data_IF_737705035667
#
_entry.id   IF_737705035667
#
_cell.length_a   1.000
_cell.length_b   1.000
_cell.length_c   1.000
_cell.angle_alpha   90.00
_cell.angle_beta   90.00
_cell.angle_gamma   90.00
#
_symmetry.space_group_name_H-M   'P 1'
#
loop_
_entity.id
_entity.type
_entity.pdbx_description
1 polymer ?
#
# COMPACT_ATOMS: atom_id res chain seq x y z
N UNK A 1 -1.61 -1.29 -27.17
CA UNK A 1 -2.12 -2.08 -26.72
C UNK A 1 -2.39 -2.16 -25.09
N UNK A 2 -3.63 -1.11 -24.65
CA UNK A 2 -3.68 -0.17 -23.88
C UNK A 2 -3.91 -1.14 -22.21
N UNK A 3 -4.14 -2.36 -22.14
CA UNK A 3 -4.55 -3.54 -20.75
C UNK A 3 -3.71 -4.35 -20.74
N UNK A 4 -3.28 -4.49 -20.15
CA UNK A 4 -1.96 -5.62 -19.30
C UNK A 4 -2.50 -7.18 -19.74
N UNK A 5 -3.56 -7.31 -19.29
CA UNK A 5 -4.08 -8.38 -19.27
C UNK A 5 -4.94 -8.93 -20.30
N UNK A 6 -5.31 -8.19 -21.54
CA UNK A 6 -6.04 -8.14 -23.25
C UNK A 6 -7.14 -7.21 -23.01
N UNK A 7 -8.33 -7.58 -23.03
CA UNK A 7 -9.63 -6.56 -23.25
C UNK A 7 -10.03 -6.82 -21.92
N UNK A 8 -11.17 -5.41 -21.51
CA UNK A 8 -11.87 -6.07 -20.33
C UNK A 8 -13.00 -6.35 -20.28
N UNK A 9 -13.22 -6.90 -19.54
CA UNK A 9 -13.99 -8.18 -18.74
C UNK A 9 -14.83 -7.28 -17.68
N UNK A 10 -16.00 -8.36 -17.53
CA UNK A 10 -17.09 -7.63 -16.17
C UNK A 10 -16.36 -7.54 -14.88
N UNK A 11 -15.40 -7.99 -15.04
CA UNK A 11 -14.44 -8.09 -13.90
C UNK A 11 -13.69 -7.38 -13.42
N UNK A 12 -13.24 -6.49 -14.26
CA UNK A 12 -12.41 -5.25 -14.08
C UNK A 12 -12.79 -4.03 -13.53
N UNK A 13 -14.35 -4.67 -13.35
CA UNK A 13 -15.71 -3.34 -12.59
C UNK A 13 -15.35 -3.36 -11.17
N UNK A 14 -14.59 -4.14 -10.63
CA UNK A 14 -13.83 -4.58 -9.16
C UNK A 14 -12.73 -3.42 -8.76
N UNK A 15 -12.44 -3.09 -9.94
CA UNK A 15 -10.71 -1.88 -9.81
C UNK A 15 -11.31 -0.60 -9.34
N UNK A 16 -12.48 0.05 -9.11
CA UNK A 16 -12.89 1.18 -8.97
C UNK A 16 -13.17 1.21 -6.60
N UNK A 17 -13.80 -0.15 -6.64
CA UNK A 17 -13.90 0.33 -5.34
C UNK A 17 -12.59 -0.94 -4.34
N UNK A 18 -11.78 -1.07 -5.37
CA UNK A 18 -10.54 -1.21 -4.53
C UNK A 18 -9.54 -0.13 -4.41
N UNK A 19 -9.46 1.18 -4.98
CA UNK A 19 -9.00 2.30 -4.84
C UNK A 19 -9.85 2.89 -3.78
N UNK A 20 -11.36 3.30 -3.90
CA UNK A 20 -12.10 4.42 -3.33
C UNK A 20 -12.89 3.71 -2.26
N UNK A 21 -12.14 3.54 -1.15
CA UNK A 21 -12.91 2.86 0.09
C UNK A 21 -13.10 4.03 1.20
N UNK A 22 -13.97 3.43 1.97
CA UNK A 22 -14.85 4.61 2.97
C UNK A 22 -13.50 4.25 4.18
N UNK A 23 -13.17 3.13 4.32
CA UNK A 23 -11.94 2.66 5.28
C UNK A 23 -10.67 3.40 4.87
N UNK A 24 -10.50 4.12 4.15
CA UNK A 24 -9.22 5.10 3.89
C UNK A 24 -9.78 6.88 4.71
N UNK A 25 -11.03 6.80 5.40
CA UNK A 25 -11.35 8.46 5.53
C UNK A 25 -10.38 8.68 6.52
N UNK A 26 -9.34 8.19 7.57
CA UNK A 26 -8.15 9.13 8.07
C UNK A 26 -7.07 9.48 6.81
N UNK A 27 -6.69 8.78 6.02
CA UNK A 27 -6.04 9.33 4.99
C UNK A 27 -6.35 10.21 4.82
N UNK A 28 -7.71 10.88 4.64
CA UNK A 28 -8.23 11.72 3.70
C UNK A 28 -8.61 13.08 4.68
N UNK A 29 -9.64 12.42 5.67
CA UNK A 29 -9.84 13.43 6.74
C UNK A 29 -9.11 13.94 7.82
N UNK A 30 -7.97 12.89 8.36
CA UNK A 30 -7.74 12.98 9.19
C UNK A 30 -6.25 13.96 9.54
N UNK A 31 -5.32 13.11 8.83
CA UNK A 31 -4.17 13.86 8.01
C UNK A 31 -3.86 13.57 6.81
N UNK A 32 -4.17 14.55 5.79
CA UNK A 32 -3.99 14.80 4.56
C UNK A 32 -2.43 14.77 3.83
N UNK A 33 -2.12 13.40 3.95
CA UNK A 33 -0.48 13.44 3.82
C UNK A 33 -0.97 12.76 2.18
N UNK A 34 -0.40 13.01 1.08
CA UNK A 34 -0.48 11.75 0.08
C UNK A 34 1.24 11.17 -0.10
N UNK A 35 1.80 11.63 0.93
CA UNK A 35 3.42 10.89 0.87
C UNK A 35 2.87 9.81 1.74
N UNK A 36 1.87 9.68 2.42
CA UNK A 36 1.96 8.41 3.32
C UNK A 36 1.35 7.18 2.99
N UNK A 37 0.33 7.73 2.04
CA UNK A 37 -0.75 6.39 1.27
C UNK A 37 -0.71 6.64 0.28
N UNK A 38 -1.29 7.25 -0.61
CA UNK A 38 -1.47 7.46 -2.02
C UNK A 38 -0.46 7.40 -3.42
N UNK A 39 0.47 8.34 -3.04
CA UNK A 39 1.92 8.42 -3.83
C UNK A 39 2.73 6.96 -4.02
N UNK A 40 2.77 6.64 -2.69
CA UNK A 40 3.56 5.07 -2.61
C UNK A 40 2.38 3.80 -3.68
N UNK A 41 1.39 4.08 -3.39
CA UNK A 41 0.61 3.11 -4.18
C UNK A 41 1.10 3.91 -5.77
N UNK A 42 0.47 4.86 -6.15
CA UNK A 42 0.87 5.60 -7.42
C UNK A 42 2.14 4.69 -7.97
N UNK A 43 3.04 5.19 -6.88
CA UNK A 43 4.62 4.69 -7.69
C UNK A 43 4.88 2.96 -7.84
N UNK A 44 4.16 2.42 -6.77
CA UNK A 44 4.20 0.68 -7.22
C UNK A 44 3.37 0.38 -8.15
N UNK A 45 2.51 0.96 -8.49
CA UNK A 45 1.53 0.72 -9.68
C UNK A 45 2.43 1.46 -11.04
N UNK A 46 3.11 2.61 -11.17
CA UNK A 46 3.90 3.05 -12.05
C UNK A 46 5.37 2.43 -12.35
N UNK A 47 5.60 1.74 -11.17
CA UNK A 47 6.92 0.65 -11.20
C UNK A 47 6.43 -0.45 -11.98
N UNK A 48 5.05 -1.59 -12.03
CA UNK A 48 5.04 -2.01 -12.25
C UNK A 48 4.49 -2.28 -13.99
N UNK A 49 4.23 -1.14 -14.40
CA UNK A 49 3.77 -0.08 -15.57
C UNK A 49 5.22 -0.01 -16.15
N UNK A 50 6.32 0.12 -16.01
CA UNK A 50 8.22 0.27 -16.10
C UNK A 50 8.60 -0.93 -16.35
N UNK A 51 8.06 -2.16 -15.99
CA UNK A 51 8.37 -3.31 -16.17
C UNK A 51 7.92 -3.80 -17.39
N UNK A 52 6.85 -3.16 -18.27
CA UNK A 52 6.61 -3.96 -19.36
C UNK A 52 7.32 -3.19 -20.69
N UNK A 53 8.28 -1.54 -20.12
CA UNK A 53 9.03 -1.03 -21.02
C UNK A 53 9.99 -2.05 -21.41
N UNK A 54 9.99 -2.10 -22.84
CA UNK A 54 10.58 -3.02 -23.95
C UNK A 54 12.61 -2.37 -24.13
N UNK A 55 11.97 -0.75 -23.87
CA UNK A 55 13.22 -0.54 -24.10
C UNK A 55 14.40 -0.43 -22.81
N UNK A 56 14.96 -1.10 -22.77
CA UNK A 56 16.19 -1.32 -21.28
C UNK A 56 16.32 0.08 -20.59
N UNK A 57 16.99 0.68 -21.65
CA UNK A 57 17.59 2.25 -20.87
C UNK A 57 16.21 2.69 -20.11
N UNK A 58 15.27 3.15 -21.01
CA UNK A 58 14.25 3.47 -20.56
C UNK A 58 13.48 3.24 -19.55
N UNK A 59 13.31 1.85 -19.33
CA UNK A 59 12.84 0.85 -18.31
C UNK A 59 13.98 1.25 -17.21
N UNK A 60 15.08 1.34 -17.19
CA UNK A 60 16.39 1.74 -16.36
C UNK A 60 15.74 2.67 -15.82
N UNK A 61 15.73 3.97 -16.36
CA UNK A 61 15.98 5.12 -16.28
C UNK A 61 14.56 5.61 -15.33
N UNK A 62 13.20 4.48 -16.22
CA UNK A 62 11.89 5.10 -15.13
C UNK A 62 12.34 4.33 -13.81
N UNK A 63 12.50 3.14 -13.78
CA UNK A 63 12.49 2.22 -12.67
C UNK A 63 13.30 3.11 -11.31
N UNK A 64 14.45 3.54 -11.79
CA UNK A 64 15.42 4.14 -10.81
C UNK A 64 15.02 5.68 -10.37
N UNK A 65 14.08 6.34 -11.56
CA UNK A 65 13.14 7.52 -10.58
C UNK A 65 12.28 7.27 -10.08
N UNK A 66 11.28 5.99 -10.22
CA UNK A 66 10.34 5.94 -9.35
C UNK A 66 10.98 4.67 -7.91
N UNK A 67 11.77 4.36 -7.77
CA UNK A 67 12.39 3.97 -7.11
C UNK A 67 12.90 4.92 -5.75
N UNK A 68 13.97 5.96 -6.50
CA UNK A 68 14.19 7.08 -5.98
C UNK A 68 12.83 7.97 -5.49
N UNK A 69 12.13 8.36 -5.87
CA UNK A 69 10.73 8.77 -5.34
C UNK A 69 10.33 7.94 -4.31
N UNK A 70 10.08 6.65 -4.60
CA UNK A 70 9.48 5.76 -3.73
C UNK A 70 9.99 5.53 -2.35
N UNK A 71 11.39 5.40 -1.90
CA UNK A 71 12.42 5.22 -1.35
C UNK A 71 11.78 7.26 -0.07
N UNK A 72 11.80 7.47 -0.86
CA UNK A 72 11.66 9.20 -0.15
C UNK A 72 10.25 10.31 0.18
N UNK A 73 9.09 8.71 0.24
CA UNK A 73 8.01 9.18 0.42
C UNK A 73 7.65 8.29 2.05
N UNK A 74 8.74 7.95 3.04
CA UNK A 74 8.81 6.74 3.67
C UNK A 74 7.94 6.01 3.90
N UNK A 75 6.90 5.33 3.06
CA UNK A 75 5.97 4.42 2.96
C UNK A 75 6.45 3.41 1.60
N UNK A 76 6.90 3.99 0.57
CA UNK A 76 7.00 3.21 -0.91
C UNK A 76 9.04 2.29 -0.62
N UNK A 77 9.12 2.88 0.54
CA UNK A 77 10.83 2.83 0.84
C UNK A 77 11.01 0.35 0.51
N UNK A 78 9.36 0.08 0.38
CA UNK A 78 9.82 -1.44 0.45
C UNK A 78 9.81 -2.04 -1.40
N UNK A 79 9.42 -0.56 -1.83
CA UNK A 79 9.24 -1.07 -3.40
C UNK A 79 10.87 -1.17 -4.00
N UNK A 80 11.84 -0.70 -3.65
CA UNK A 80 12.69 -0.90 -4.20
C UNK A 80 13.99 -1.91 -4.11
N UNK A 81 13.56 -2.86 -2.84
CA UNK A 81 14.29 -4.20 -2.81
C UNK A 81 13.23 -4.75 -3.59
N UNK A 82 12.25 -4.45 -2.94
CA UNK A 82 11.46 -6.14 -4.08
C UNK A 82 11.67 -5.98 -6.02
N UNK A 83 11.83 -4.68 -6.83
CA UNK A 83 12.28 -4.83 -8.02
C UNK A 83 13.56 -5.07 -8.05
N UNK A 84 14.47 -5.01 -6.87
CA UNK A 84 16.03 -5.61 -7.28
C UNK A 84 15.82 -7.17 -7.08
N UNK A 85 15.25 -7.47 -6.47
CA UNK A 85 14.93 -8.97 -6.01
C UNK A 85 14.15 -9.30 -7.43
N UNK A 86 13.15 -8.95 -8.39
CA UNK A 86 12.90 -9.45 -9.28
C UNK A 86 13.99 -9.44 -10.45
N UNK A 87 14.75 -7.92 -10.42
CA UNK A 87 15.43 -7.88 -11.18
C UNK A 87 16.85 -8.34 -11.33
N UNK A 88 17.17 -8.84 -10.30
CA UNK A 88 18.18 -9.64 -9.81
C UNK A 88 18.08 -11.44 -10.56
N UNK A 89 16.80 -11.88 -10.26
CA UNK A 89 15.91 -13.52 -10.59
C UNK A 89 16.51 -13.06 -12.16
N UNK A 90 15.98 -11.93 -13.15
CA UNK A 90 15.92 -11.76 -14.56
C UNK A 90 17.49 -12.01 -14.81
N UNK A 91 18.18 -11.24 -14.44
CA UNK A 91 19.76 -10.95 -14.30
C UNK A 91 20.13 -12.45 -14.61
N UNK A 92 19.90 -13.06 -13.36
CA UNK A 92 20.33 -15.00 -13.32
C UNK A 92 19.59 -15.68 -14.48
N UNK A 93 18.61 -15.37 -14.71
CA UNK A 93 18.04 -16.30 -15.80
C UNK A 93 18.62 -16.01 -17.60
N UNK A 94 18.71 -14.52 -17.55
CA UNK A 94 19.41 -14.12 -18.68
C UNK A 94 20.73 -14.37 -18.91
N UNK A 95 21.60 -14.99 -18.14
CA UNK A 95 23.02 -14.57 -17.47
C UNK A 95 23.57 -15.69 -19.16
N UNK A 96 23.03 -16.18 -19.85
CA UNK A 96 23.12 -16.92 -21.20
C UNK A 96 23.30 -15.77 -22.41
N UNK A 97 22.25 -14.75 -22.34
CA UNK A 97 22.35 -13.33 -23.15
C UNK A 97 23.12 -12.09 -22.14
N UNK A 98 24.42 -12.12 -22.39
CA UNK A 98 25.33 -11.72 -21.40
C UNK A 98 24.57 -9.71 -21.55
N UNK A 99 24.28 -9.48 -22.67
CA UNK A 99 23.62 -7.86 -22.85
C UNK A 99 22.76 -7.66 -22.29
N UNK A 100 21.09 -8.82 -22.20
CA UNK A 100 20.48 -8.54 -21.04
C UNK A 100 20.70 -8.37 -19.39
N UNK A 101 21.40 -9.70 -19.17
CA UNK A 101 21.88 -9.84 -18.15
C UNK A 101 22.40 -9.00 -17.26
N UNK A 102 23.69 -8.07 -18.25
CA UNK A 102 23.68 -6.90 -17.83
C UNK A 102 22.76 -5.89 -17.43
N UNK A 103 21.92 -5.27 -17.91
CA UNK A 103 21.45 -4.67 -18.37
C UNK A 103 19.96 -4.79 -17.17
N UNK A 104 19.80 -5.89 -16.84
CA UNK A 104 18.77 -6.40 -15.68
C UNK A 104 19.90 -5.97 -14.40
N UNK A 105 20.88 -6.78 -13.94
CA UNK A 105 21.99 -6.18 -12.98
C UNK A 105 22.14 -4.22 -12.96
N UNK A 106 22.34 -3.76 -13.90
CA UNK A 106 22.77 -2.85 -14.15
C UNK A 106 21.26 -2.02 -13.56
N UNK A 107 20.25 -2.29 -13.58
CA UNK A 107 18.81 -1.49 -13.14
C UNK A 107 19.03 -1.86 -12.20
N UNK A 108 18.65 -2.93 -11.49
CA UNK A 108 19.09 -3.59 -10.11
C UNK A 108 20.16 -2.93 -9.26
N UNK A 109 21.62 -2.65 -9.75
CA UNK A 109 22.47 -1.61 -8.98
C UNK A 109 22.23 -0.18 -8.98
N UNK A 110 21.31 0.36 -9.93
CA UNK A 110 20.94 1.65 -9.81
C UNK A 110 19.22 2.49 -9.34
N UNK A 111 18.48 1.00 -9.23
CA UNK A 111 18.05 0.98 -8.23
C UNK A 111 18.22 1.24 -6.57
N UNK A 112 19.05 0.11 -6.53
CA UNK A 112 20.07 0.14 -5.18
C UNK A 112 20.76 1.53 -5.02
N UNK A 113 20.84 1.89 -5.53
CA UNK A 113 21.91 3.13 -5.47
C UNK A 113 20.70 4.33 -4.81
N UNK A 114 19.51 4.58 -6.03
CA UNK A 114 18.92 5.46 -5.76
C UNK A 114 18.28 5.39 -4.49
N UNK A 115 17.74 4.04 -4.35
CA UNK A 115 17.57 3.79 -2.74
C UNK A 115 17.86 3.87 -1.68
N UNK A 116 19.60 3.68 -1.86
CA UNK A 116 20.39 3.76 -0.87
C UNK A 116 20.93 5.50 -0.42
N UNK A 117 20.47 6.39 -1.26
CA UNK A 117 20.63 7.68 -0.80
C UNK A 117 19.75 7.94 0.41
N UNK A 118 18.56 7.35 0.61
CA UNK A 118 17.56 7.72 2.04
C UNK A 118 18.39 7.63 3.23
N UNK A 119 19.44 6.72 2.68
CA UNK A 119 19.76 6.10 4.04
C UNK A 119 20.98 7.17 4.59
N UNK A 120 21.25 8.18 3.67
CA UNK A 120 22.06 9.33 4.24
C UNK A 120 21.65 10.15 4.95
N UNK A 121 22.12 10.29 6.06
CA UNK A 121 21.73 10.62 7.60
C UNK A 121 20.47 9.97 8.09
N UNK A 122 19.90 9.07 7.29
CA UNK A 122 19.05 7.56 8.55
C UNK A 122 19.56 7.68 9.87
N UNK A 123 18.50 7.57 10.80
CA UNK A 123 18.70 7.16 12.17
C UNK A 123 18.09 5.70 12.57
N UNK A 124 18.70 4.62 12.62
CA UNK A 124 18.40 3.84 12.60
C UNK A 124 17.44 3.55 14.41
N UNK A 125 18.05 4.01 15.06
CA UNK A 125 17.24 3.79 16.51
C UNK A 125 15.74 4.69 16.73
N UNK A 126 15.09 5.30 15.54
CA UNK A 126 13.91 5.90 15.23
C UNK A 126 12.85 4.64 14.74
N UNK A 127 13.81 3.51 14.32
CA UNK A 127 12.75 2.57 13.71
C UNK A 127 11.83 2.05 14.76
N UNK A 128 11.87 2.06 15.94
CA UNK A 128 10.55 1.71 17.00
C UNK A 128 10.00 2.76 17.27
N UNK A 129 8.76 3.10 16.76
CA UNK A 129 7.96 4.42 16.51
C UNK A 129 7.37 4.25 18.21
N UNK A 130 7.00 3.43 18.79
CA UNK A 130 6.80 3.14 19.93
C UNK A 130 7.20 1.74 21.16
N UNK A 131 7.45 2.33 22.26
CA UNK A 131 8.58 1.48 23.03
C UNK A 131 7.30 0.48 23.84
N UNK A 132 7.98 -0.57 24.27
CA UNK A 132 6.64 -1.77 24.68
C UNK A 132 7.49 -1.96 25.82
N UNK A 133 5.56 -1.38 26.93
CA UNK A 133 5.74 -1.20 27.92
C UNK A 133 5.18 -2.31 29.00
N UNK A 134 4.91 -3.48 28.01
CA UNK A 134 4.32 -4.94 28.55
C UNK A 134 4.55 -6.04 27.68
N UNK A 135 5.99 -6.65 27.82
CA UNK A 135 6.80 -7.59 27.53
C UNK A 135 6.93 -7.56 25.69
N UNK A 136 7.78 -8.32 25.21
CA UNK A 136 8.01 -8.40 23.94
C UNK A 136 7.52 -9.21 23.32
N UNK A 137 6.86 -8.61 22.10
CA UNK A 137 5.40 -9.30 21.38
C UNK A 137 6.05 -10.89 20.83
N UNK A 138 5.20 -11.57 20.71
CA UNK A 138 5.91 -13.01 20.15
C UNK A 138 5.67 -13.41 18.61
N UNK A 139 5.88 -14.24 18.01
CA UNK A 139 5.49 -14.17 16.60
C UNK A 139 4.31 -14.46 16.33
N UNK A 140 3.57 -14.99 17.10
CA UNK A 140 2.24 -15.36 16.89
C UNK A 140 1.48 -13.83 16.95
N UNK A 141 1.90 -13.16 17.49
CA UNK A 141 0.97 -11.51 17.84
C UNK A 141 1.31 -10.58 16.26
N UNK A 142 2.81 -10.84 15.57
CA UNK A 142 2.91 -10.37 14.75
C UNK A 142 2.43 -11.34 13.12
N UNK A 143 2.02 -12.07 13.29
CA UNK A 143 0.82 -12.82 12.15
C UNK A 143 -0.53 -12.55 12.54
N UNK A 144 -0.93 -12.35 13.87
CA UNK A 144 -2.34 -11.86 14.31
C UNK A 144 -2.38 -10.41 13.31
N UNK A 145 -1.41 -9.70 13.51
CA UNK A 145 -1.36 -8.18 13.16
C UNK A 145 -1.65 -8.42 11.59
N UNK A 146 -0.88 -8.98 10.76
CA UNK A 146 -0.77 -9.31 9.46
C UNK A 146 -2.27 -9.49 8.85
N UNK A 147 -2.76 -10.91 9.41
CA UNK A 147 -4.07 -10.91 9.46
C UNK A 147 -5.17 -10.06 9.56
N UNK A 148 -4.37 -9.47 10.35
CA UNK A 148 -6.36 -8.11 11.14
C UNK A 148 -5.91 -6.83 10.34
N UNK A 149 -4.28 -6.62 9.62
CA UNK A 149 -4.53 -5.89 8.73
C UNK A 149 -5.17 -5.80 6.81
N UNK A 150 -4.89 -7.00 6.68
CA UNK A 150 -5.14 -7.93 5.54
C UNK A 150 -7.13 -7.71 5.73
N UNK A 151 -7.42 -8.07 6.69
CA UNK A 151 -8.93 -8.28 6.62
C UNK A 151 -9.47 -6.86 6.85
N UNK A 152 -8.79 -6.50 7.53
CA UNK A 152 -9.36 -4.45 7.87
C UNK A 152 -9.60 -3.82 6.52
N UNK A 153 -8.51 -4.08 5.76
CA UNK A 153 -8.64 -3.79 4.19
C UNK A 153 -9.74 -4.10 3.76
N UNK A 154 -10.44 -5.48 3.59
CA UNK A 154 -11.56 -5.98 3.31
C UNK A 154 -12.50 -5.55 3.86
N UNK A 155 -12.45 -4.72 4.92
CA UNK A 155 -14.12 -4.23 5.56
C UNK A 155 -14.40 -4.81 6.71
N UNK A 156 -13.49 -5.90 7.27
CA UNK A 156 -13.75 -6.83 8.53
C UNK A 156 -13.51 -6.35 9.28
N UNK A 157 -14.12 -5.31 10.22
CA UNK A 157 -13.78 -5.01 11.58
C UNK A 157 -14.37 -5.60 12.91
N UNK A 158 -13.21 -6.38 13.86
CA UNK A 158 -13.88 -7.20 14.86
C UNK A 158 -12.56 -8.20 15.14
N UNK A 159 -12.64 -8.94 16.10
CA UNK A 159 -11.67 -10.19 16.26
C UNK A 159 -12.26 -10.82 16.23
N UNK A 160 -13.34 -11.54 15.89
CA UNK A 160 -14.14 -13.11 15.32
C UNK A 160 -12.86 -13.55 14.67
N UNK A 161 -13.06 -14.89 14.88
CA UNK A 161 -12.12 -15.83 14.64
C UNK A 161 -12.33 -16.29 13.33
N UNK A 162 -13.64 -15.97 13.09
CA UNK A 162 -14.44 -16.46 11.68
C UNK A 162 -13.85 -15.96 10.82
N UNK A 163 -13.33 -13.91 10.96
CA UNK A 163 -13.20 -13.16 10.06
C UNK A 163 -11.54 -13.65 10.31
N UNK A 164 -10.99 -14.27 11.04
CA UNK A 164 -9.60 -14.29 10.81
C UNK A 164 -9.34 -15.54 9.89
N UNK A 165 -10.10 -16.66 10.14
CA UNK A 165 -9.86 -17.89 9.08
C UNK A 165 -9.97 -17.66 8.04
N UNK A 166 -11.32 -16.78 7.57
CA UNK A 166 -11.83 -16.33 6.31
C UNK A 166 -11.17 -15.45 5.93
N UNK A 167 -9.59 -14.38 6.25
CA UNK A 167 -8.89 -13.85 5.58
C UNK A 167 -7.84 -14.26 5.39
N UNK A 168 -7.47 -15.40 6.29
CA UNK A 168 -6.21 -16.70 6.15
C UNK A 168 -6.54 -17.73 4.66
N UNK A 169 -7.77 -17.99 4.36
CA UNK A 169 -8.28 -19.13 3.60
C UNK A 169 -8.44 -18.25 2.19
N UNK A 170 -9.10 -17.02 2.40
CA UNK A 170 -9.34 -15.93 1.24
C UNK A 170 -8.46 -15.47 0.56
N UNK A 171 -7.48 -14.66 1.39
CA UNK A 171 -6.75 -13.69 0.72
C UNK A 171 -5.27 -14.08 1.04
N UNK A 172 -4.47 -14.61 1.71
CA UNK A 172 -3.14 -15.33 2.09
C UNK A 172 -2.83 -16.07 1.52
N UNK A 173 -3.95 -17.28 1.67
CA UNK A 173 -3.47 -18.61 1.18
C UNK A 173 -3.06 -18.46 -0.66
N UNK A 174 -4.03 -17.82 -1.44
CA UNK A 174 -4.30 -17.04 -2.65
C UNK A 174 -3.05 -16.09 -2.64
N UNK A 175 -2.81 -15.47 -1.91
CA UNK A 175 -1.41 -14.20 -2.01
C UNK A 175 -0.26 -15.30 -2.29
N UNK A 176 -0.03 -16.08 -1.22
CA UNK A 176 1.01 -17.04 -0.93
C UNK A 176 0.78 -17.60 -2.59
N UNK A 177 -0.23 -18.88 -2.69
CA UNK A 177 0.12 -19.35 -4.15
C UNK A 177 0.50 -18.33 -5.04
N UNK A 178 -0.39 -17.07 -5.16
CA UNK A 178 -0.34 -16.23 -6.14
C UNK A 178 1.74 -15.70 -6.82
N UNK A 179 2.17 -15.68 -5.66
CA UNK A 179 3.67 -15.38 -5.35
C UNK A 179 4.15 -16.47 -6.13
N UNK A 180 4.12 -17.85 -5.36
CA UNK A 180 4.74 -18.79 -5.57
C UNK A 180 4.46 -19.34 -7.13
N UNK A 181 3.63 -18.92 -8.03
CA UNK A 181 3.54 -19.27 -9.44
C UNK A 181 4.34 -18.39 -9.93
N UNK A 182 4.46 -16.26 -9.17
CA UNK A 182 5.04 -15.66 -10.16
C UNK A 182 6.81 -15.89 -10.02
N UNK A 183 6.44 -16.56 -9.25
CA UNK A 183 8.21 -16.84 -8.68
C UNK A 183 8.67 -18.19 -9.62
N UNK A 184 8.02 -19.19 -9.44
CA UNK A 184 8.09 -20.77 -10.38
C UNK A 184 7.89 -19.98 -12.13
N UNK A 185 7.47 -18.95 -12.55
CA UNK A 185 7.48 -17.74 -13.56
C UNK A 185 8.09 -17.48 -14.35
N UNK A 186 8.61 -16.81 -12.89
CA UNK A 186 9.84 -15.30 -13.65
C UNK A 186 10.95 -16.39 -13.60
N UNK A 187 11.05 -17.77 -13.17
CA UNK A 187 12.14 -19.05 -12.99
C UNK A 187 12.01 -19.96 -14.29
N UNK A 188 10.66 -19.77 -14.90
CA UNK A 188 10.73 -20.95 -16.51
C UNK A 188 10.98 -19.17 -17.58
N UNK A 189 10.66 -18.71 -17.73
CA UNK A 189 11.09 -17.69 -18.10
C UNK A 189 12.12 -17.68 -19.41
N UNK A 190 12.42 -18.63 -20.66
CA UNK A 190 13.38 -19.25 -21.44
C UNK A 190 13.94 -17.83 -22.23
N UNK A 191 14.67 -17.41 -22.16
CA UNK A 191 15.74 -16.61 -22.86
C UNK A 191 15.24 -16.44 -24.34
N UNK A 192 15.10 -17.03 -24.73
CA UNK A 192 14.91 -17.02 -26.54
C UNK A 192 13.32 -16.44 -26.90
N UNK A 193 13.59 -15.10 -26.58
CA UNK A 193 12.79 -14.20 -27.78
C UNK A 193 11.50 -13.79 -27.61
N UNK A 194 10.33 -14.30 -27.23
CA UNK A 194 8.95 -13.40 -26.99
C UNK A 194 8.80 -13.35 -25.50
N UNK A 195 9.89 -13.63 -24.43
CA UNK A 195 8.80 -13.45 -22.91
C UNK A 195 9.11 -12.37 -22.08
N UNK A 196 9.92 -11.38 -22.74
CA UNK A 196 9.72 -10.23 -22.18
C UNK A 196 8.49 -9.44 -21.40
N UNK A 197 7.15 -9.55 -22.05
CA UNK A 197 5.89 -9.37 -21.49
C UNK A 197 5.76 -10.78 -20.35
N UNK A 198 5.81 -11.93 -20.32
CA UNK A 198 5.47 -12.84 -19.76
C UNK A 198 6.10 -12.50 -18.48
N UNK A 199 7.48 -12.49 -18.39
CA UNK A 199 8.52 -12.11 -16.84
C UNK A 199 7.93 -10.89 -16.74
N UNK A 200 7.52 -9.64 -16.91
CA UNK A 200 6.64 -8.38 -16.31
C UNK A 200 5.47 -8.54 -15.82
N UNK A 201 4.53 -9.71 -16.88
CA UNK A 201 3.59 -10.25 -16.29
C UNK A 201 3.40 -10.72 -14.88
N UNK A 202 4.01 -11.80 -14.62
CA UNK A 202 4.58 -12.70 -14.01
C UNK A 202 4.89 -11.91 -12.62
N UNK A 203 6.08 -10.87 -12.75
CA UNK A 203 6.43 -9.77 -11.93
C UNK A 203 5.79 -9.06 -11.10
N UNK A 204 5.13 -8.32 -11.90
CA UNK A 204 3.80 -7.29 -11.57
C UNK A 204 3.21 -7.39 -10.11
N UNK A 205 2.06 -8.69 -10.17
CA UNK A 205 1.44 -9.51 -9.20
C UNK A 205 2.29 -10.01 -8.29
N UNK A 206 3.65 -9.67 -7.98
CA UNK A 206 4.41 -10.27 -7.06
C UNK A 206 4.79 -9.12 -6.59
N UNK A 207 5.40 -7.91 -7.33
CA UNK A 207 6.11 -6.73 -6.65
C UNK A 207 4.83 -6.03 -5.86
N UNK A 208 3.76 -5.92 -6.21
CA UNK A 208 2.61 -5.59 -5.25
C UNK A 208 2.47 -6.50 -4.50
N UNK A 209 2.17 -7.31 -4.43
CA UNK A 209 1.70 -8.34 -3.07
C UNK A 209 2.65 -8.26 -2.05
N UNK A 210 4.21 -8.60 -2.89
CA UNK A 210 5.38 -8.35 -1.65
C UNK A 210 5.64 -6.74 -0.55
N UNK A 211 5.46 -6.20 -1.62
CA UNK A 211 5.54 -4.33 -1.26
C UNK A 211 4.15 -4.45 -0.14
N UNK A 212 2.93 -4.58 -0.58
CA UNK A 212 2.23 -4.44 0.83
C UNK A 212 2.72 -5.60 2.59
N UNK A 213 3.07 -6.83 1.76
CA UNK A 213 3.27 -7.65 2.88
C UNK A 213 4.41 -6.96 3.45
N UNK A 214 5.89 -6.68 2.79
CA UNK A 214 6.68 -6.49 3.65
C UNK A 214 6.01 -5.03 4.99
N UNK A 215 5.18 -4.15 3.67
CA UNK A 215 4.59 -3.28 4.81
C UNK A 215 3.82 -3.47 5.86
N UNK A 216 2.80 -4.66 6.10
CA UNK A 216 2.39 -5.21 6.83
C UNK A 216 2.92 -5.66 7.86
N UNK A 217 4.34 -6.41 7.37
CA UNK A 217 5.53 -7.00 8.83
C UNK A 217 6.13 -6.04 8.93
N UNK A 218 6.62 -4.80 8.21
CA UNK A 218 7.59 -4.05 9.30
C UNK A 218 6.56 -2.96 10.06
N UNK A 219 4.96 -3.16 9.52
CA UNK A 219 4.11 -1.97 10.64
C UNK A 219 3.92 -2.86 11.89
N UNK A 220 4.24 -3.97 11.75
CA UNK A 220 3.88 -5.13 12.82
C UNK A 220 5.26 -4.85 13.51
N UNK A 221 6.42 -5.03 13.24
CA UNK A 221 7.73 -4.57 14.14
C UNK A 221 7.55 -3.61 14.50
N UNK A 222 6.82 -2.48 14.19
CA UNK A 222 7.21 -1.09 14.80
C UNK A 222 6.02 -0.56 15.90
N UNK A 223 5.06 -1.14 15.52
CA UNK A 223 4.34 -1.13 16.29
C UNK A 223 2.99 -2.39 17.06
N UNK A 224 3.33 -3.16 17.17
CA UNK A 224 2.99 -4.22 17.67
C UNK A 224 2.25 -3.82 18.77
N UNK A 225 3.55 -2.97 20.20
CA UNK A 225 3.49 -2.57 20.98
C UNK A 225 2.27 -1.88 21.45
N UNK A 226 1.44 -1.51 20.71
CA UNK A 226 0.20 -0.32 21.39
C UNK A 226 -0.82 -1.56 20.76
N UNK A 227 -0.46 -3.07 20.75
CA UNK A 227 -1.20 -4.18 20.40
C UNK A 227 -2.11 -4.52 19.09
N UNK A 228 -2.38 -5.78 18.54
CA UNK A 228 -2.82 -6.21 17.51
C UNK A 228 -4.12 -5.06 16.53
N UNK A 229 -4.91 -4.40 18.05
CA UNK A 229 -6.00 -3.47 17.24
C UNK A 229 -5.47 -2.75 16.60
N UNK A 230 -4.70 -2.05 16.74
CA UNK A 230 -3.78 -1.16 16.34
C UNK A 230 -3.82 -1.39 14.35
N UNK A 231 -3.43 -2.54 14.08
CA UNK A 231 -3.75 -2.99 12.55
C UNK A 231 -4.83 -2.34 11.82
N UNK A 232 -5.94 -2.39 12.51
CA UNK A 232 -7.40 -1.82 11.92
C UNK A 232 -7.20 -0.16 11.86
N UNK A 233 -6.30 0.24 12.06
CA UNK A 233 -5.66 1.89 11.54
C UNK A 233 -6.13 2.11 10.40
N UNK A 234 -7.49 2.85 9.90
CA UNK A 234 -7.72 3.03 8.89
C UNK A 234 -6.51 3.45 7.32
N UNK A 235 -5.41 4.18 8.12
CA UNK A 235 -4.40 4.87 7.24
C UNK A 235 -3.66 4.18 6.75
N UNK A 236 -3.67 2.11 7.32
CA UNK A 236 -2.74 1.02 6.69
C UNK A 236 -4.09 0.70 5.25
N UNK A 237 -5.19 1.00 5.52
CA UNK A 237 -5.90 0.09 3.91
C UNK A 237 -5.79 0.82 2.33
N UNK A 238 -4.89 2.48 2.35
CA UNK A 238 -4.08 2.81 1.36
C UNK A 238 -3.35 1.46 0.99
N UNK A 239 -2.27 1.21 1.50
CA UNK A 239 -1.16 0.65 1.31
C UNK A 239 -1.06 -0.94 1.27
N UNK A 240 -2.60 -1.61 1.38
CA UNK A 240 -3.20 -2.71 0.98
C UNK A 240 -3.64 -2.60 -0.05
N UNK A 241 -3.95 -1.60 -0.92
CA UNK A 241 -4.29 -1.71 -2.74
C UNK A 241 -3.57 -2.55 -3.38
N UNK A 242 -2.14 -2.57 -3.32
CA UNK A 242 -1.24 -2.77 -3.95
C UNK A 242 -1.08 -4.73 -4.03
N UNK A 243 -1.53 -5.19 -2.69
CA UNK A 243 -1.88 -6.46 -2.34
C UNK A 243 -3.17 -6.88 -2.99
N UNK A 244 -4.34 -6.09 -2.81
CA UNK A 244 -5.89 -6.29 -3.05
C UNK A 244 -5.33 -6.52 -5.14
N UNK A 245 -4.53 -5.43 -5.44
CA UNK A 245 -4.79 -5.49 -7.49
C UNK A 245 -3.77 -6.67 -7.62
N UNK A 246 -2.70 -7.09 -6.51
CA UNK A 246 -1.27 -8.38 -7.17
C UNK A 246 -2.67 -9.46 -7.08
N UNK A 247 -3.67 -9.74 -5.94
CA UNK A 247 -4.17 -10.85 -5.87
C UNK A 247 -5.36 -10.80 -7.27
N UNK A 248 -5.71 -9.30 -7.15
CA UNK A 248 -6.49 -9.61 -8.22
C UNK A 248 -5.75 -9.80 -10.08
N UNK A 249 -4.88 -9.37 -10.12
CA UNK A 249 -4.24 -9.61 -11.34
C UNK A 249 -3.68 -11.12 -11.43
N UNK A 250 -3.11 -11.79 -10.65
CA UNK A 250 -2.94 -13.23 -10.40
C UNK A 250 -3.75 -14.10 -10.30
N UNK A 251 -5.42 -13.87 -10.26
CA UNK A 251 -6.72 -14.41 -10.14
C UNK A 251 -6.98 -14.38 -11.87
N UNK A 252 -6.92 -13.59 -12.22
CA UNK A 252 -7.37 -13.34 -14.01
C UNK A 252 -6.35 -13.94 -14.55
N UNK A 253 -5.05 -13.70 -14.25
CA UNK A 253 -3.96 -14.78 -15.13
C UNK A 253 -4.01 -16.20 -14.95
N UNK A 254 -5.06 -16.62 -13.80
CA UNK A 254 -5.03 -18.20 -13.87
C UNK A 254 -5.78 -18.57 -15.24
N UNK A 255 -6.36 -18.47 -15.89
CA UNK A 255 -6.94 -18.75 -16.84
C UNK A 255 -6.35 -18.37 -18.57
N UNK A 256 -5.60 -17.63 -18.44
CA UNK A 256 -5.12 -16.99 -19.95
C UNK A 256 -4.17 -18.27 -20.20
N UNK A 257 -3.69 -19.03 -19.68
CA UNK A 257 -2.40 -20.04 -19.37
C UNK A 257 -2.55 -21.54 -20.19
N UNK A 258 -3.76 -21.86 -20.00
CA UNK A 258 -3.97 -22.98 -20.10
C UNK A 258 -4.98 -23.86 -21.28
N UNK A 259 -5.52 -22.92 -21.98
CA UNK A 259 -6.04 -23.05 -23.23
C UNK A 259 -7.56 -24.11 -22.67
N UNK A 260 -8.39 -23.29 -22.01
CA UNK A 260 -9.81 -24.02 -21.16
C UNK A 260 -10.54 -24.80 -22.08
N UNK A 261 -10.08 -25.49 -22.88
CA UNK A 261 -10.69 -27.04 -23.37
C UNK A 261 -10.65 -28.10 -22.48
N UNK A 262 -9.51 -28.26 -21.38
CA UNK A 262 -9.36 -29.52 -20.55
C UNK A 262 -9.26 -28.74 -19.00
N UNK A 263 -9.81 -27.37 -18.32
CA UNK A 263 -10.03 -27.11 -17.27
C UNK A 263 -10.97 -27.82 -16.17
N UNK A 264 -10.50 -28.55 -15.33
CA UNK A 264 -11.66 -29.39 -14.49
C UNK A 264 -12.84 -28.37 -13.68
N UNK A 265 -14.14 -28.63 -14.39
CA UNK A 265 -15.07 -28.14 -13.41
C UNK A 265 -14.68 -26.61 -12.23
N UNK A 266 -13.98 -27.99 -11.47
CA UNK A 266 -13.87 -27.41 -10.17
C UNK A 266 -12.45 -26.21 -9.97
N UNK A 267 -11.96 -26.03 -10.63
CA UNK A 267 -10.95 -24.69 -10.93
C UNK A 267 -11.66 -23.38 -11.25
N UNK A 268 -12.06 -23.61 -12.43
CA UNK A 268 -13.12 -22.53 -12.83
C UNK A 268 -14.26 -22.15 -11.79
N UNK A 269 -14.78 -22.93 -11.04
CA UNK A 269 -15.49 -22.83 -9.70
C UNK A 269 -14.73 -21.91 -8.21
N UNK A 270 -13.36 -22.34 -8.44
CA UNK A 270 -12.51 -21.72 -7.29
C UNK A 270 -12.32 -20.51 -7.74
N UNK A 271 -12.14 -20.41 -8.89
CA UNK A 271 -11.17 -18.63 -9.47
C UNK A 271 -12.59 -17.75 -9.65
N UNK A 272 -13.89 -18.12 -9.94
CA UNK A 272 -14.81 -17.11 -10.16
C UNK A 272 -15.17 -16.98 -8.47
N UNK A 273 -15.41 -18.25 -7.42
CA UNK A 273 -15.43 -17.79 -5.93
C UNK A 273 -14.28 -16.80 -5.27
N UNK A 274 -12.91 -17.00 -5.48
CA UNK A 274 -12.34 -15.86 -5.20
C UNK A 274 -12.53 -14.39 -5.94
N UNK A 275 -13.14 -14.24 -7.20
CA UNK A 275 -13.39 -13.49 -8.19
C UNK A 275 -14.45 -12.75 -7.04
N UNK A 276 -15.35 -13.42 -6.83
CA UNK A 276 -16.98 -13.07 -6.10
C UNK A 276 -16.43 -12.20 -4.70
N UNK A 277 -15.72 -13.23 -4.45
CA UNK A 277 -15.49 -12.66 -2.71
C UNK A 277 -14.51 -11.83 -2.69
N UNK A 278 -13.66 -11.33 -3.76
CA UNK A 278 -12.66 -10.08 -3.95
C UNK A 278 -14.15 -9.35 -4.24
N UNK A 279 -15.17 -9.42 -5.11
CA UNK A 279 -16.17 -8.07 -5.47
C UNK A 279 -16.33 -7.77 -4.18
N UNK A 280 -17.00 -9.03 -3.94
CA UNK A 280 -17.98 -8.53 -2.58
C UNK A 280 -17.24 -7.86 -2.02
N UNK A 281 -16.38 -8.56 -1.49
CA UNK A 281 -15.70 -7.73 0.22
C UNK A 281 -14.99 -6.34 0.00
N UNK A 282 -14.91 -5.93 -1.55
CA UNK A 282 -14.35 -4.80 -1.65
C UNK A 282 -15.81 -3.49 -2.19
N UNK A 283 -16.72 -4.19 -2.35
CA UNK A 283 -17.96 -3.29 -2.75
C UNK A 283 -18.31 -3.52 -0.97
N UNK A 284 -18.23 -4.22 -0.36
CA UNK A 284 -18.68 -3.95 0.88
C UNK A 284 -17.95 -3.13 2.30
N UNK A 285 -16.71 -3.16 2.34
CA UNK A 285 -15.86 -2.04 2.73
C UNK A 285 -15.49 -0.63 1.89
N UNK A 286 -15.80 -1.02 0.44
CA UNK A 286 -16.37 0.39 -0.31
C UNK A 286 -17.66 1.21 0.25
N UNK A 287 -18.29 0.80 0.34
CA UNK A 287 -20.05 1.24 0.55
C UNK A 287 -20.39 1.05 1.98
N UNK A 288 -19.80 0.41 2.81
CA UNK A 288 -20.18 0.04 4.02
C UNK A 288 -19.08 0.87 5.67
N UNK A 289 -19.36 1.77 5.98
CA UNK A 289 -18.72 2.60 7.11
C UNK A 289 -19.44 2.38 8.48
N UNK A 290 -18.12 1.17 8.94
CA UNK A 290 -18.99 1.07 10.62
C UNK A 290 -19.32 2.26 11.08
N UNK A 291 -20.23 1.62 12.24
CA UNK A 291 -20.64 2.89 12.87
C UNK A 291 -19.63 3.44 14.30
N UNK A 292 -18.39 2.63 13.99
CA UNK A 292 -17.36 3.15 14.81
C UNK A 292 -16.50 4.16 14.45
N UNK A 293 -16.96 4.14 13.23
CA UNK A 293 -16.38 5.05 12.22
C UNK A 293 -16.51 6.11 11.90
N UNK A 294 -18.08 5.81 11.88
CA UNK A 294 -18.92 7.45 11.33
C UNK A 294 -19.32 7.77 12.34
N UNK A 295 -19.21 7.60 14.21
CA UNK A 295 -18.26 8.34 15.18
C UNK A 295 -17.28 8.91 15.25
N UNK A 296 -16.25 8.11 14.86
CA UNK A 296 -14.92 8.89 14.79
C UNK A 296 -15.00 10.19 13.85
N UNK A 297 -15.41 9.69 12.27
CA UNK A 297 -15.55 11.10 11.68
C UNK A 297 -16.13 12.35 12.07
N UNK A 298 -17.29 12.15 12.83
CA UNK A 298 -18.52 13.04 12.96
C UNK A 298 -17.33 13.59 14.72
N UNK A 299 -16.97 12.81 15.06
CA UNK A 299 -16.12 13.46 16.72
C UNK A 299 -14.76 14.23 15.91
N UNK A 300 -14.59 13.39 14.98
CA UNK A 300 -13.07 14.29 14.39
C UNK A 300 -13.66 15.73 13.72
N UNK A 301 -14.82 15.90 12.94
CA UNK A 301 -15.36 17.18 12.42
C UNK A 301 -15.62 17.96 13.27
N UNK A 302 -16.27 17.80 14.16
CA UNK A 302 -16.38 18.57 15.52
C UNK A 302 -15.67 18.68 16.21
N UNK A 303 -14.39 18.34 16.75
CA UNK A 303 -13.57 19.02 17.25
C UNK A 303 -12.58 19.26 16.67
N UNK A 304 -12.35 19.51 15.23
CA UNK A 304 -11.83 20.46 14.09
C UNK A 304 -12.42 21.84 14.04
N UNK A 305 -13.77 21.83 13.65
CA UNK A 305 -14.36 22.86 13.91
C UNK A 305 -14.28 23.55 15.44
N UNK A 306 -14.15 23.26 16.46
CA UNK A 306 -14.26 23.89 17.86
C UNK A 306 -12.81 24.19 17.52
N UNK A 307 -11.87 23.55 17.43
CA UNK A 307 -10.57 24.04 17.16
C UNK A 307 -10.54 25.32 16.16
N UNK A 308 -10.84 25.56 14.87
CA UNK A 308 -11.02 26.27 13.94
C UNK A 308 -11.90 27.36 14.51
N UNK A 309 -12.97 27.28 14.91
CA UNK A 309 -13.73 28.61 15.91
C UNK A 309 -12.78 29.20 17.16
N UNK A 310 -12.05 28.43 17.37
CA UNK A 310 -11.83 29.09 18.81
C UNK A 310 -9.86 30.05 18.05
N UNK A 311 -9.50 29.10 17.53
CA UNK A 311 -8.18 29.78 16.85
C UNK A 311 -8.70 31.40 15.83
N UNK A 312 -9.86 31.32 15.33
CA UNK A 312 -10.65 32.56 14.94
C UNK A 312 -11.08 33.66 15.74
N UNK A 313 -11.40 32.98 17.03
CA UNK A 313 -12.11 33.73 18.13
C UNK A 313 -10.60 34.93 18.70
N UNK A 314 -9.07 34.14 18.05
CA UNK A 314 -8.08 35.07 18.36
C UNK A 314 -7.60 34.22 19.83
N UNK A 315 -7.91 32.54 19.79
CA UNK A 315 -6.86 32.06 21.17
C UNK A 315 -5.89 31.22 20.15
N UNK A 316 -5.07 30.99 21.36
CA UNK A 316 -4.00 30.35 21.19
C UNK A 316 -3.30 29.07 20.93
N UNK A 317 -2.75 28.59 19.92
CA UNK A 317 -3.10 26.65 19.74
C UNK A 317 -3.01 26.21 21.25
N UNK A 318 -2.46 26.43 21.96
CA UNK A 318 -2.42 25.78 23.51
C UNK A 318 -4.20 25.76 23.90
N UNK A 319 -4.94 27.01 24.11
CA UNK A 319 -6.03 27.24 24.33
C UNK A 319 -6.85 26.54 23.25
N UNK A 320 -6.96 26.01 22.19
CA UNK A 320 -7.57 25.59 21.60
C UNK A 320 -7.35 24.27 21.02
N UNK A 321 -6.10 23.69 21.41
CA UNK A 321 -6.34 22.57 22.19
C UNK A 321 -7.05 21.92 23.19
N UNK A 322 -6.52 22.80 24.20
CA UNK A 322 -7.42 22.03 25.43
C UNK A 322 -8.82 22.40 24.94
N UNK A 323 -9.35 23.67 24.59
CA UNK A 323 -10.73 23.24 24.70
C UNK A 323 -11.55 22.74 23.84
N UNK A 324 -10.62 22.34 22.64
CA UNK A 324 -11.43 21.45 21.93
C UNK A 324 -10.90 19.85 21.46
N UNK A 325 -10.57 19.75 22.67
CA UNK A 325 -9.66 18.31 23.07
C UNK A 325 -9.16 17.75 21.80
N UNK A 326 -8.56 18.70 21.05
CA UNK A 326 -7.94 18.26 19.79
C UNK A 326 -6.26 18.77 19.86
N UNK A 327 -5.62 17.82 19.86
CA UNK A 327 -3.68 18.30 19.84
C UNK A 327 -3.80 18.35 18.55
N UNK A 328 -3.45 19.13 17.39
CA UNK A 328 -3.25 19.74 16.17
C UNK A 328 -1.79 18.90 15.79
N UNK A 329 -0.91 19.20 16.48
CA UNK A 329 0.73 19.00 16.55
C UNK A 329 0.95 18.52 18.40
N UNK A 330 1.98 17.15 17.54
CA UNK A 330 2.51 16.67 19.23
C UNK A 330 3.55 17.65 19.68
N UNK A 331 3.93 18.13 18.64
CA UNK A 331 4.91 19.69 19.41
C UNK A 331 4.93 20.90 18.74
N UNK A 332 4.15 21.58 18.60
CA UNK A 332 3.44 22.69 18.37
C UNK A 332 4.68 23.70 18.62
N UNK A 333 5.14 24.04 19.81
CA UNK A 333 6.58 24.86 19.73
C UNK A 333 7.67 24.68 18.67
N UNK A 334 7.58 23.35 18.14
CA UNK A 334 8.69 23.04 17.50
C UNK A 334 8.97 23.28 15.76
N UNK A 335 7.07 23.67 15.94
CA UNK A 335 6.48 23.93 14.28
C UNK A 335 6.86 25.30 14.45
N UNK A 336 6.66 26.45 15.41
CA UNK A 336 6.21 27.50 15.27
C UNK A 336 4.92 27.85 15.14
N UNK A 337 3.99 27.23 15.58
CA UNK A 337 3.01 26.98 15.04
C UNK A 337 2.12 27.93 15.23
N UNK A 338 1.81 28.67 16.38
CA UNK A 338 1.41 30.42 16.99
C UNK A 338 1.55 31.00 15.59
N UNK A 339 2.96 30.93 15.70
CA UNK A 339 3.84 32.33 14.61
C UNK A 339 2.97 32.07 13.15
N UNK A 340 2.56 31.03 12.59
CA UNK A 340 1.91 30.76 11.32
C UNK A 340 0.74 30.87 11.47
N UNK A 341 -0.24 30.67 12.48
CA UNK A 341 -1.66 30.84 12.72
C UNK A 341 -1.55 32.32 12.75
N UNK A 342 -0.82 33.25 13.35
CA UNK A 342 -0.67 34.85 12.72
C UNK A 342 -0.66 35.13 11.98
N UNK A 343 0.61 34.86 10.90
CA UNK A 343 0.75 35.07 10.16
C UNK A 343 -0.49 34.60 9.15
N UNK A 344 -1.42 33.54 9.11
CA UNK A 344 -2.57 33.26 8.21
C UNK A 344 -3.33 34.15 8.82
N UNK A 345 -3.93 34.72 9.96
CA UNK A 345 -4.84 35.72 9.99
C UNK A 345 -5.02 37.01 9.64
N UNK A 346 -3.27 37.54 9.74
CA UNK A 346 -3.15 38.94 9.48
C UNK A 346 -3.29 38.87 7.87
N UNK A 347 -2.99 37.74 7.17
CA UNK A 347 -3.33 37.86 5.49
C UNK A 347 -4.68 37.52 5.15
N UNK A 348 -5.64 36.92 6.28
CA UNK A 348 -7.03 36.21 5.84
C UNK A 348 -6.59 34.68 5.24
N UNK A 349 -5.87 34.32 5.63
CA UNK A 349 -5.81 33.14 4.50
C UNK A 349 -6.07 31.77 5.20
N UNK A 350 -6.81 30.74 4.40
CA UNK A 350 -7.38 29.78 4.57
C UNK A 350 -8.66 29.86 5.51
N UNK A 351 -8.91 29.24 6.95
CA UNK A 351 -9.99 29.90 7.37
C UNK A 351 -10.53 30.92 8.36
N UNK A 352 -9.34 31.70 8.38
CA UNK A 352 -9.34 33.47 8.42
C UNK A 352 -10.20 33.93 7.70
N UNK A 353 -10.47 33.78 6.11
CA UNK A 353 -10.88 34.28 4.96
C UNK A 353 -12.15 34.72 5.64
N UNK A 354 -13.01 36.02 5.12
CA UNK A 354 -13.96 36.34 5.01
C UNK A 354 -14.71 35.83 4.91
N UNK A 355 -15.07 34.84 3.81
CA UNK A 355 -15.94 33.78 2.96
C UNK A 355 -15.80 32.22 3.37
N UNK A 356 -15.36 32.40 4.58
CA UNK A 356 -15.00 30.80 5.18
C UNK A 356 -16.36 30.24 6.28
N UNK A 357 -16.71 29.51 5.48
CA UNK A 357 -18.55 28.88 6.40
C UNK A 357 -18.08 27.42 6.73
#
# INVERSE_FOLDING_TARGET
KVALFGRLTAWDAMIPPLFFRFGQYEALTFIPNPSHGVIPVVLALLACRSLLIENGWARLAALTAISFFASHTGFGFFLPPMLIGVLLLRGIYEWRNRARAAMSFLTATAVGVAAATMLVGFRFEELRAVPCRFGSPTVTDHVIWVITMVKASFGFLGRDELAIAGATLVYLIPAASALAVSVTRIARTVPDSDDEREFSLAATPAVLICVSVAFCLSSAWARLCLGPVQALDSRYVTLMIPFAIGLYFSIIRWDVERGMSGATSARKVVRLALLAVLMVSSVHGGFHIAQSDRAGVERSRETKRAWVACARAGGTVAECDFRSQLKVHPVPSATRLDEKLEFLRERRLSFFRPDYE
#
